data_IF_971471423045
#
_entry.id   IF_971471423045
#
_cell.length_a   1.000
_cell.length_b   1.000
_cell.length_c   1.000
_cell.angle_alpha   90.00
_cell.angle_beta   90.00
_cell.angle_gamma   90.00
#
_symmetry.space_group_name_H-M   'P 1'
#
loop_
_entity.id
_entity.type
_entity.pdbx_description
1 polymer ?
#
# COMPACT_ATOMS: atom_id res chain seq x y z
N UNK A 1 57.41 7.16 35.25
CA UNK A 1 56.67 5.72 34.67
C UNK A 1 55.37 5.69 35.75
N UNK A 2 54.25 6.34 34.55
CA UNK A 2 52.96 5.71 34.88
C UNK A 2 52.56 5.84 36.77
N UNK A 3 51.72 6.86 36.26
CA UNK A 3 50.35 6.81 37.34
C UNK A 3 49.34 6.59 37.27
N UNK A 4 48.51 5.33 37.37
CA UNK A 4 47.40 5.02 36.22
C UNK A 4 46.10 5.11 37.32
N UNK A 5 45.76 6.73 36.77
CA UNK A 5 44.40 7.13 37.39
C UNK A 5 43.10 6.08 36.31
N UNK A 6 42.25 5.65 37.10
CA UNK A 6 40.97 5.17 36.90
C UNK A 6 40.19 6.33 36.86
N UNK A 7 39.58 6.89 35.79
CA UNK A 7 38.70 7.25 35.74
C UNK A 7 37.23 6.62 35.22
N UNK A 8 36.29 6.13 36.29
CA UNK A 8 34.63 5.98 35.82
C UNK A 8 34.39 7.30 35.64
N UNK A 9 33.90 7.85 34.10
CA UNK A 9 32.81 8.52 33.98
C UNK A 9 31.67 8.13 33.66
N UNK A 10 30.58 8.22 34.53
CA UNK A 10 28.96 8.32 34.32
C UNK A 10 28.51 9.18 33.45
N UNK A 11 27.93 9.38 32.24
CA UNK A 11 27.47 10.71 31.46
C UNK A 11 26.27 9.91 30.69
N UNK A 12 25.44 10.04 32.04
CA UNK A 12 23.99 10.08 31.30
C UNK A 12 23.46 11.00 30.44
N UNK A 13 23.33 11.00 29.30
CA UNK A 13 22.43 12.32 28.14
C UNK A 13 22.32 12.31 27.29
N UNK A 14 20.81 12.22 26.98
CA UNK A 14 20.02 12.87 25.65
C UNK A 14 20.52 11.76 24.76
N UNK A 15 18.90 11.93 23.66
CA UNK A 15 18.53 11.54 22.66
C UNK A 15 19.36 12.58 21.38
N UNK A 16 19.43 12.40 20.55
CA UNK A 16 19.54 12.51 18.97
C UNK A 16 20.01 12.14 18.06
N UNK A 17 20.28 10.77 17.78
CA UNK A 17 21.02 10.10 16.18
C UNK A 17 19.54 9.51 15.75
N UNK A 18 18.99 10.23 15.21
CA UNK A 18 18.28 10.68 14.39
C UNK A 18 18.59 11.51 13.59
N UNK A 19 19.01 11.17 12.08
CA UNK A 19 19.72 11.95 11.25
C UNK A 19 21.13 11.95 10.98
N UNK A 20 22.19 10.66 11.13
CA UNK A 20 23.59 10.65 10.41
C UNK A 20 23.54 9.00 10.23
N UNK A 21 23.03 8.32 9.34
CA UNK A 21 23.92 7.21 9.18
C UNK A 21 22.92 6.55 8.20
N UNK A 22 22.88 7.17 7.00
CA UNK A 22 22.90 6.45 5.17
C UNK A 22 24.11 5.89 5.48
N UNK A 23 24.30 4.87 6.55
CA UNK A 23 25.81 3.66 5.79
C UNK A 23 25.45 3.22 4.78
N UNK A 24 26.84 3.08 3.95
CA UNK A 24 26.69 2.53 2.71
C UNK A 24 26.54 0.84 2.92
N UNK A 25 25.29 0.36 3.07
CA UNK A 25 25.38 -0.40 3.57
C UNK A 25 25.10 -1.65 2.42
N UNK A 26 25.76 -2.58 2.27
CA UNK A 26 25.96 -3.41 0.87
C UNK A 26 24.18 -3.68 1.01
N UNK A 27 23.78 -4.32 0.01
CA UNK A 27 22.56 -5.14 -0.13
C UNK A 27 22.64 -6.36 0.85
N UNK A 28 23.64 -7.21 1.05
CA UNK A 28 23.89 -8.24 1.74
C UNK A 28 23.62 -7.86 3.63
N UNK A 29 24.31 -6.60 3.94
CA UNK A 29 24.16 -6.60 5.33
C UNK A 29 22.53 -5.84 5.60
N UNK A 30 21.66 -5.65 4.24
CA UNK A 30 20.41 -4.78 4.53
C UNK A 30 19.78 -6.04 4.76
N UNK A 31 19.95 -7.18 4.03
CA UNK A 31 19.11 -8.67 4.03
C UNK A 31 19.63 -9.11 5.65
N UNK A 32 20.51 -9.00 6.04
CA UNK A 32 20.90 -9.45 7.51
C UNK A 32 20.02 -8.99 7.99
N UNK A 33 20.07 -7.61 8.55
CA UNK A 33 19.49 -6.36 9.29
C UNK A 33 18.06 -7.07 9.49
N UNK A 34 17.42 -6.94 8.09
CA UNK A 34 15.88 -7.40 8.13
C UNK A 34 15.81 -8.70 8.69
N UNK A 35 16.24 -9.79 8.54
CA UNK A 35 16.36 -10.86 8.79
C UNK A 35 16.03 -11.45 10.21
N UNK A 36 17.18 -10.35 11.18
CA UNK A 36 17.36 -10.29 12.22
C UNK A 36 16.22 -9.36 12.99
N UNK A 37 15.66 -8.37 12.04
CA UNK A 37 14.38 -7.88 12.54
C UNK A 37 12.94 -8.42 12.83
N UNK A 38 13.26 -9.47 11.88
CA UNK A 38 12.20 -10.31 11.32
C UNK A 38 12.33 -11.73 12.96
N UNK A 39 12.82 -12.23 12.60
CA UNK A 39 13.60 -12.94 14.12
C UNK A 39 12.80 -12.62 15.46
N UNK A 40 13.33 -10.95 15.31
CA UNK A 40 12.82 -10.05 16.65
C UNK A 40 11.09 -10.21 16.58
N UNK A 41 10.58 -10.07 15.82
CA UNK A 41 9.63 -9.90 15.50
C UNK A 41 8.96 -8.24 15.86
N UNK A 42 10.17 -7.67 15.16
CA UNK A 42 10.04 -5.89 14.93
C UNK A 42 9.35 -5.50 14.02
N UNK A 43 9.41 -6.37 12.45
CA UNK A 43 8.72 -6.37 11.29
C UNK A 43 8.26 -7.45 10.67
N UNK A 44 6.67 -7.21 10.92
CA UNK A 44 5.54 -8.15 10.41
C UNK A 44 5.79 -7.65 8.98
N UNK A 45 5.60 -9.54 8.13
CA UNK A 45 5.40 -8.89 7.17
C UNK A 45 4.10 -9.81 6.69
N UNK A 46 3.11 -9.13 6.01
CA UNK A 46 1.81 -9.40 5.69
C UNK A 46 1.02 -8.35 5.99
N UNK A 47 -0.77 -8.84 6.27
CA UNK A 47 -1.88 -7.88 6.23
C UNK A 47 -1.77 -7.42 8.07
N UNK A 48 -1.65 -6.31 8.43
CA UNK A 48 -1.62 -6.11 9.88
C UNK A 48 -2.89 -7.13 10.30
N UNK A 49 -2.42 -7.55 11.23
CA UNK A 49 -3.47 -8.75 12.16
C UNK A 49 -4.55 -8.64 12.28
N UNK A 50 -4.75 -7.15 12.29
CA UNK A 50 -6.43 -7.02 12.36
C UNK A 50 -6.31 -6.10 11.99
N UNK A 51 -7.09 -5.76 11.03
CA UNK A 51 -7.80 -4.39 10.35
C UNK A 51 -8.79 -4.41 11.19
N UNK A 52 -9.37 -3.33 11.42
CA UNK A 52 -10.32 -3.41 12.55
C UNK A 52 -11.96 -3.12 11.59
N UNK A 53 -11.77 -4.42 11.73
CA UNK A 53 -13.45 -4.57 10.89
C UNK A 53 -14.81 -3.97 11.96
N UNK A 54 -15.11 -2.63 11.51
CA UNK A 54 -16.14 -1.77 11.53
C UNK A 54 -17.51 -2.75 11.07
N UNK A 55 -17.70 -3.68 11.86
CA UNK A 55 -18.53 -5.11 11.88
C UNK A 55 -20.00 -3.78 12.62
N UNK A 56 -20.98 -3.26 11.98
CA UNK A 56 -22.04 -2.58 11.69
C UNK A 56 -23.32 -4.07 11.80
N UNK A 57 -23.61 -4.54 13.12
CA UNK A 57 -24.99 -5.56 12.93
C UNK A 57 -25.95 -4.87 12.22
N UNK A 58 -26.63 -5.08 11.49
CA UNK A 58 -28.55 -5.05 10.88
C UNK A 58 -29.23 -5.62 11.82
N UNK A 59 -30.04 -4.28 12.42
CA UNK A 59 -31.60 -4.29 13.16
C UNK A 59 -32.29 -5.61 13.03
N UNK A 60 -32.16 -5.46 11.99
CA UNK A 60 -33.41 -5.92 10.89
C UNK A 60 -32.99 -7.75 10.71
N UNK A 61 -34.35 -8.54 10.96
CA UNK A 61 -34.16 -9.55 10.62
C UNK A 61 -34.72 -10.04 8.79
N UNK A 62 -33.83 -11.19 8.41
CA UNK A 62 -33.99 -11.37 7.22
C UNK A 62 -35.11 -11.19 6.21
N UNK A 63 -36.36 -11.71 6.82
CA UNK A 63 -37.32 -11.34 6.49
C UNK A 63 -38.00 -9.89 6.34
N UNK A 64 -37.57 -8.80 7.35
CA UNK A 64 -37.87 -7.67 7.16
C UNK A 64 -36.93 -7.26 6.29
N UNK A 65 -35.93 -7.56 5.61
CA UNK A 65 -35.25 -7.46 4.74
C UNK A 65 -35.64 -7.39 3.46
N UNK A 66 -36.24 -8.67 3.38
CA UNK A 66 -36.70 -9.37 2.05
C UNK A 66 -38.02 -8.40 1.83
N UNK A 67 -38.82 -8.36 2.57
CA UNK A 67 -39.83 -7.63 2.42
C UNK A 67 -39.94 -6.04 1.63
N UNK A 68 -38.77 -5.44 2.85
CA UNK A 68 -38.85 -4.17 2.42
C UNK A 68 -37.90 -4.22 0.85
N UNK A 69 -37.31 -4.60 0.40
CA UNK A 69 -36.66 -4.86 -1.05
C UNK A 69 -37.81 -4.85 -1.84
N UNK A 70 -38.76 -5.87 -1.54
CA UNK A 70 -39.79 -6.05 -2.84
C UNK A 70 -41.00 -5.18 -2.28
N UNK A 71 -41.21 -4.10 -1.30
CA UNK A 71 -41.85 -3.54 -1.54
C UNK A 71 -41.29 -2.13 -1.97
N UNK A 72 -39.79 -1.86 -2.10
CA UNK A 72 -39.02 -0.98 -2.78
C UNK A 72 -38.75 -1.20 -4.21
N UNK A 73 -38.79 -2.26 -4.51
CA UNK A 73 -39.28 -2.86 -5.94
C UNK A 73 -40.43 -2.49 -7.00
N UNK A 74 -41.41 -2.88 -6.09
CA UNK A 74 -42.47 -2.56 -6.81
C UNK A 74 -43.33 -1.25 -6.55
N UNK A 75 -42.51 -0.30 -5.74
CA UNK A 75 -42.46 1.13 -5.84
C UNK A 75 -41.59 1.79 -7.21
N UNK A 76 -41.25 1.20 -7.85
CA UNK A 76 -39.74 1.52 -8.80
C UNK A 76 -38.70 2.40 -8.03
N UNK A 77 -38.46 2.19 -7.06
CA UNK A 77 -37.19 3.10 -6.39
C UNK A 77 -36.41 2.49 -6.49
N UNK A 78 -36.04 1.18 -7.17
CA UNK A 78 -34.38 0.28 -7.37
C UNK A 78 -34.31 0.81 -9.34
N UNK A 79 -33.12 1.67 -8.94
CA UNK A 79 -32.44 1.30 -10.49
C UNK A 79 -31.94 -0.14 -10.61
N UNK A 80 -31.83 -0.37 -12.06
CA UNK A 80 -31.25 -1.48 -12.70
C UNK A 80 -30.45 -0.78 -13.76
N UNK A 81 -29.16 -1.94 -13.90
CA UNK A 81 -28.35 -1.96 -14.78
C UNK A 81 -27.43 -0.76 -14.90
N UNK A 82 -27.64 -0.55 -16.25
CA UNK A 82 -26.70 1.12 -16.83
C UNK A 82 -27.34 2.03 -16.35
N UNK A 83 -28.21 2.23 -16.20
CA UNK A 83 -29.22 3.33 -15.63
C UNK A 83 -28.92 3.71 -13.65
N UNK A 84 -28.13 2.73 -12.83
CA UNK A 84 -27.41 2.83 -11.80
C UNK A 84 -26.76 4.16 -12.29
N UNK A 85 -26.96 4.92 -11.82
CA UNK A 85 -25.87 5.94 -11.84
C UNK A 85 -24.42 5.75 -11.40
N UNK A 86 -23.56 5.31 -12.65
CA UNK A 86 -21.99 4.77 -12.10
C UNK A 86 -21.40 6.43 -12.07
N UNK A 87 -20.31 6.91 -11.39
CA UNK A 87 -19.63 7.92 -12.01
C UNK A 87 -19.02 7.83 -13.11
N UNK A 88 -19.88 8.67 -14.17
CA UNK A 88 -18.56 8.43 -15.16
C UNK A 88 -17.52 9.12 -14.53
N UNK A 89 -16.12 8.70 -14.85
CA UNK A 89 -14.62 9.40 -14.62
C UNK A 89 -14.69 10.28 -15.71
N UNK A 90 -15.12 11.12 -16.02
CA UNK A 90 -14.23 12.50 -16.75
C UNK A 90 -12.99 12.22 -17.00
N UNK A 91 -12.71 11.91 -18.05
CA UNK A 91 -11.37 11.74 -18.16
C UNK A 91 -11.37 13.32 -18.62
N UNK A 92 -10.71 14.20 -18.18
CA UNK A 92 -10.37 15.34 -18.34
C UNK A 92 -9.47 15.41 -19.26
N UNK A 93 -9.45 15.48 -20.28
CA UNK A 93 -9.01 15.62 -21.39
C UNK A 93 -9.46 15.28 -23.04
N UNK A 94 -8.45 15.45 -24.29
CA UNK A 94 -8.69 14.90 -25.67
C UNK A 94 -7.82 13.63 -25.12
N UNK A 95 -8.51 12.30 -25.62
CA UNK A 95 -8.13 11.05 -25.79
C UNK A 95 -7.24 10.73 -26.73
N UNK A 96 -5.96 10.41 -26.58
CA UNK A 96 -4.96 10.55 -27.37
C UNK A 96 -5.22 9.59 -28.70
N UNK A 97 -4.73 9.38 -29.99
CA UNK A 97 -4.59 8.65 -30.72
C UNK A 97 -4.07 7.53 -30.76
N UNK A 98 -4.32 6.38 -31.25
CA UNK A 98 -3.44 4.92 -31.05
C UNK A 98 -1.44 5.42 -31.56
N UNK A 99 -1.75 6.31 -32.60
CA UNK A 99 -0.30 6.73 -33.25
C UNK A 99 0.46 7.23 -31.79
N UNK A 100 -0.29 8.55 -31.13
CA UNK A 100 0.41 8.93 -30.34
C UNK A 100 0.63 8.19 -29.07
N UNK A 101 -0.42 7.66 -28.61
CA UNK A 101 0.50 6.01 -27.57
C UNK A 101 1.60 5.21 -27.97
N UNK A 102 1.85 4.73 -29.26
CA UNK A 102 2.70 4.05 -29.94
C UNK A 102 4.33 5.13 -29.82
N UNK A 103 3.85 6.61 -30.02
CA UNK A 103 4.94 7.37 -30.17
C UNK A 103 5.73 7.35 -28.73
N UNK A 104 4.44 7.69 -27.80
CA UNK A 104 5.18 8.12 -26.62
C UNK A 104 5.81 6.60 -25.61
N UNK A 105 5.15 5.56 -25.99
CA UNK A 105 5.56 4.23 -25.82
C UNK A 105 7.23 4.02 -26.40
N UNK A 106 7.60 4.58 -27.57
CA UNK A 106 8.48 4.15 -28.49
C UNK A 106 9.70 5.30 -27.11
N UNK A 107 9.25 6.47 -27.46
CA UNK A 107 10.23 7.38 -26.85
C UNK A 107 10.19 6.67 -25.03
N UNK A 108 9.62 6.42 -24.36
CA UNK A 108 9.55 5.80 -23.23
C UNK A 108 10.49 4.73 -22.83
N UNK A 109 10.46 4.11 -24.45
CA UNK A 109 11.13 2.89 -24.34
C UNK A 109 13.15 3.14 -24.25
N UNK A 110 13.09 4.40 -25.10
CA UNK A 110 14.52 5.04 -25.75
C UNK A 110 15.01 5.31 -24.42
N UNK A 111 14.68 6.29 -23.62
CA UNK A 111 14.83 7.13 -22.54
C UNK A 111 15.33 6.26 -21.37
N UNK A 112 14.72 4.84 -21.23
CA UNK A 112 14.79 3.86 -20.12
C UNK A 112 13.65 4.43 -18.99
N UNK A 113 12.67 4.85 -19.05
CA UNK A 113 11.72 5.54 -18.28
C UNK A 113 10.40 4.22 -18.20
N UNK A 114 10.41 3.43 -18.95
CA UNK A 114 9.75 1.98 -19.20
C UNK A 114 10.63 1.33 -18.66
N UNK A 115 10.25 0.16 -17.31
CA UNK A 115 11.12 -1.34 -17.23
C UNK A 115 9.89 -1.91 -17.61
N UNK A 116 9.78 -2.78 -18.41
CA UNK A 116 8.88 -3.84 -19.16
C UNK A 116 9.73 -5.04 -17.90
N UNK A 117 9.15 -5.65 -16.78
CA UNK A 117 9.70 -5.99 -15.87
C UNK A 117 9.17 -7.66 -16.51
N UNK A 118 10.01 -8.68 -16.45
CA UNK A 118 9.96 -10.22 -16.87
C UNK A 118 8.87 -10.99 -16.45
N UNK A 119 8.13 -10.43 -15.92
CA UNK A 119 7.26 -10.87 -14.71
C UNK A 119 5.79 -10.68 -15.51
N UNK A 120 5.78 -11.17 -17.14
CA UNK A 120 4.53 -11.93 -17.16
C UNK A 120 4.18 -13.04 -16.83
N UNK A 121 4.19 -13.70 -15.32
CA UNK A 121 3.49 -14.39 -14.79
C UNK A 121 2.26 -14.43 -13.91
N UNK A 122 0.96 -13.86 -14.44
CA UNK A 122 -0.54 -13.80 -13.94
C UNK A 122 -0.63 -15.36 -13.89
N UNK A 123 -0.76 -15.76 -12.40
CA UNK A 123 -1.39 -17.00 -12.47
C UNK A 123 -2.86 -17.31 -12.46
N UNK A 124 -2.92 -18.25 -13.68
CA UNK A 124 -4.52 -18.67 -14.35
C UNK A 124 -5.35 -19.37 -12.85
#
# INVERSE_FOLDING_TARGET
>A
MKVTATLAALSLGLASAGLAHAADLTRAQVVEQLHAAQAQGLVTIGEQAAYPADATPSTLSRTEVVNALRLAQAQGQLAFGEQAHYPRSQTEGASKTRNQVLAELAAARADGSVIIGESEHYPL
#
